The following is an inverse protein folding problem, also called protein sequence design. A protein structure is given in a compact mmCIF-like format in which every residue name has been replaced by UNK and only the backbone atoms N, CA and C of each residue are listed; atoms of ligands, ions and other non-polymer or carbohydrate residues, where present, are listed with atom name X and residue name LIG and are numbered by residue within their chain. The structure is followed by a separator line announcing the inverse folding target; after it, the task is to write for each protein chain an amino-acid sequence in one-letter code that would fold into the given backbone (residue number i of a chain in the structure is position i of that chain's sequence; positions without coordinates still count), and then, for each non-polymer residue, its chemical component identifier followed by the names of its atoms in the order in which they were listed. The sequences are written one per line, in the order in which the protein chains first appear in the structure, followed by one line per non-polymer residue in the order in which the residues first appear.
data_IF_707008570164
#
_entry.id   IF_707008570164
#
_cell.length_a   1.000
_cell.length_b   1.000
_cell.length_c   1.000
_cell.angle_alpha   90.00
_cell.angle_beta   90.00
_cell.angle_gamma   90.00
#
_symmetry.space_group_name_H-M   'P 1'
#
loop_
_entity.id
_entity.type
_entity.pdbx_description
1 polymer ?
#
# COMPACT_ATOMS: atom_id res chain seq x y z
N UNK A 1 -8.99 9.01 6.41
CA UNK A 1 -9.99 8.13 5.97
C UNK A 1 -8.40 7.38 5.40
N UNK A 2 -8.43 5.75 5.70
CA UNK A 2 -7.05 4.93 5.24
C UNK A 2 -7.88 4.23 4.19
N UNK A 3 -6.64 4.56 3.07
CA UNK A 3 -6.50 3.74 1.80
C UNK A 3 -5.62 2.76 1.94
N UNK A 4 -5.66 1.18 1.18
CA UNK A 4 -4.54 0.64 0.96
C UNK A 4 -4.04 0.83 -0.52
N UNK A 5 -2.74 0.91 -0.84
CA UNK A 5 -2.47 1.18 -2.34
C UNK A 5 -1.52 0.09 -2.48
N UNK A 6 -1.30 -1.14 -3.57
CA UNK A 6 -0.87 -2.21 -3.69
C UNK A 6 -0.81 -2.73 -4.77
N UNK A 7 0.24 -3.57 -5.74
CA UNK A 7 -0.16 -4.22 -6.66
C UNK A 7 0.09 -5.93 -6.92
N UNK A 8 -0.41 -6.65 -7.04
CA UNK A 8 -0.47 -7.70 -7.11
C UNK A 8 -0.87 -8.73 -8.13
N UNK A 9 0.12 -10.49 -8.04
CA UNK A 9 -0.11 -10.74 -9.19
C UNK A 9 -1.27 -11.45 -9.00
N UNK A 10 -1.82 -12.65 -10.05
CA UNK A 10 -3.09 -12.81 -10.27
C UNK A 10 -3.28 -14.05 -9.11
N UNK A 11 -1.84 -14.71 -8.42
CA UNK A 11 -1.65 -15.30 -7.36
C UNK A 11 -1.44 -14.79 -5.91
N UNK A 12 -1.88 -13.63 -5.88
CA UNK A 12 -1.53 -12.77 -4.92
C UNK A 12 -0.01 -12.47 -4.66
N UNK A 13 0.51 -12.82 -5.10
CA UNK A 13 2.55 -12.29 -5.23
C UNK A 13 2.57 -10.71 -5.13
N UNK A 14 3.67 -10.26 -3.98
CA UNK A 14 3.66 -8.20 -3.95
C UNK A 14 4.92 -8.54 -3.87
N UNK A 15 5.73 -9.26 -3.61
CA UNK A 15 7.12 -9.49 -3.26
C UNK A 15 7.86 -10.55 -3.51
N UNK A 16 9.29 -10.61 -3.55
CA UNK A 16 9.86 -11.66 -3.51
C UNK A 16 11.56 -10.71 -3.36
N UNK A 17 12.36 -11.36 -2.65
CA UNK A 17 13.64 -10.79 -1.84
C UNK A 17 13.54 -9.11 -1.59
N UNK A 18 12.22 -8.74 -0.86
CA UNK A 18 12.48 -7.45 -0.28
C UNK A 18 12.28 -6.68 -1.89
N UNK A 19 11.56 -6.65 -2.58
CA UNK A 19 11.80 -6.14 -3.88
C UNK A 19 10.05 -6.31 -4.87
N UNK A 20 9.70 -5.80 -5.64
CA UNK A 20 8.65 -6.20 -6.85
C UNK A 20 9.56 -7.61 -7.77
N UNK A 21 8.62 -8.23 -7.98
CA UNK A 21 8.76 -9.34 -8.94
C UNK A 21 8.54 -8.49 -10.44
N UNK A 22 8.31 -7.21 -10.45
CA UNK A 22 7.91 -6.62 -11.92
C UNK A 22 8.63 -5.59 -11.81
N UNK A 23 8.89 -4.67 -13.05
CA UNK A 23 8.95 -3.28 -13.68
C UNK A 23 7.94 -3.05 -14.45
N UNK A 24 7.03 -1.93 -13.65
CA UNK A 24 6.04 -1.32 -14.59
C UNK A 24 6.10 0.35 -14.13
N UNK A 25 6.61 1.08 -14.80
CA UNK A 25 6.65 2.65 -14.38
C UNK A 25 5.81 3.16 -14.44
N UNK A 26 4.59 2.61 -15.43
CA UNK A 26 2.88 3.32 -15.08
C UNK A 26 2.57 3.37 -13.97
N UNK A 27 2.92 1.84 -13.49
CA UNK A 27 2.36 1.63 -12.12
C UNK A 27 3.06 2.89 -10.98
N UNK A 28 4.29 2.76 -11.21
CA UNK A 28 4.93 3.74 -10.10
C UNK A 28 3.92 5.38 -10.25
N UNK A 29 4.07 5.53 -11.90
CA UNK A 29 3.30 7.02 -11.89
C UNK A 29 1.93 6.65 -11.32
N UNK A 30 1.31 6.07 -11.23
CA UNK A 30 -0.12 6.00 -10.49
C UNK A 30 0.38 5.80 -8.87
N UNK A 31 1.01 5.40 -8.16
CA UNK A 31 1.25 5.26 -7.14
C UNK A 31 1.80 6.64 -6.90
N UNK A 32 2.58 7.45 -7.39
CA UNK A 32 3.26 8.81 -6.92
C UNK A 32 1.94 9.89 -7.25
N UNK A 33 0.94 10.01 -8.17
CA UNK A 33 0.14 10.45 -8.57
C UNK A 33 -1.52 10.58 -7.42
N UNK A 34 -1.09 9.20 -7.21
CA UNK A 34 -2.28 9.05 -6.12
C UNK A 34 -2.09 9.31 -4.67
N UNK A 35 -0.46 9.49 -4.56
CA UNK A 35 -0.12 9.53 -2.66
C UNK A 35 0.28 10.96 -2.56
N UNK A 36 0.56 11.45 -3.71
CA UNK A 36 1.79 12.81 -3.59
C UNK A 36 0.55 13.66 -2.71
N UNK A 37 1.28 14.37 -1.62
CA UNK A 37 0.98 15.23 -0.80
C UNK A 37 0.28 14.87 0.18
N UNK A 38 0.16 13.43 0.15
CA UNK A 38 -0.14 12.56 1.38
C UNK A 38 0.49 11.74 2.49
N UNK A 39 -0.06 11.69 3.39
CA UNK A 39 0.47 10.81 4.48
C UNK A 39 0.60 9.58 3.85
N UNK A 40 1.82 8.95 4.10
CA UNK A 40 1.93 7.53 3.92
C UNK A 40 2.66 6.56 5.22
N UNK A 41 2.19 5.10 5.41
CA UNK A 41 2.35 4.30 6.34
C UNK A 41 3.26 3.20 5.77
N UNK A 42 4.17 2.75 6.15
CA UNK A 42 5.32 1.44 5.46
C UNK A 42 5.84 1.09 6.30
N UNK A 43 5.82 -0.64 6.66
CA UNK A 43 7.02 -1.15 7.72
C UNK A 43 8.05 -0.92 7.09
N UNK A 44 9.03 -1.19 8.46
CA UNK A 44 10.53 -0.91 8.11
C UNK A 44 11.19 -1.83 7.27
N UNK A 45 10.74 -3.05 6.74
CA UNK A 45 11.19 -3.61 5.07
C UNK A 45 11.33 -3.08 3.99
N UNK A 46 9.45 -2.51 4.30
CA UNK A 46 9.40 -1.69 2.84
C UNK A 46 10.09 -0.26 2.85
N UNK A 47 10.67 0.28 3.95
CA UNK A 47 10.89 1.60 4.47
C UNK A 47 12.82 1.00 3.23
N UNK A 48 13.79 -0.32 3.59
CA UNK A 48 14.46 -0.49 3.45
C UNK A 48 14.94 -0.88 2.21
N UNK A 49 13.33 -1.43 1.58
CA UNK A 49 13.47 -1.74 0.23
C UNK A 49 13.92 -0.67 -0.81
N UNK A 50 13.59 0.79 -0.44
CA UNK A 50 13.66 2.06 -1.09
C UNK A 50 14.79 1.98 -1.26
N UNK A 51 15.16 2.96 -2.69
CA UNK A 51 16.62 2.99 -2.83
C UNK A 51 16.87 4.41 -1.38
N UNK A 52 18.18 4.69 -1.22
CA UNK A 52 18.66 5.85 -0.04
C UNK A 52 18.18 7.31 -0.75
N UNK A 53 18.45 7.46 -2.21
CA UNK A 53 18.32 8.86 -2.82
C UNK A 53 16.63 8.86 -2.82
N UNK A 54 16.29 8.01 -2.87
CA UNK A 54 14.53 8.20 -3.25
C UNK A 54 13.82 8.10 -1.42
N UNK A 55 14.78 8.11 -0.41
CA UNK A 55 14.51 7.97 1.03
C UNK A 55 14.44 9.53 1.75
N UNK A 56 13.38 9.83 2.48
CA UNK A 56 11.71 10.16 2.23
C UNK A 56 10.98 9.76 0.40
N UNK A 57 10.36 9.52 0.60
CA UNK A 57 9.33 9.55 -0.67
C UNK A 57 9.13 11.30 -0.80
N UNK A 58 9.56 11.60 -1.63
CA UNK A 58 9.35 13.27 -2.03
C UNK A 58 7.77 13.88 -1.56
N UNK A 59 7.45 15.08 -1.23
CA UNK A 59 5.94 15.33 -1.05
C UNK A 59 5.04 14.40 -0.75
N UNK A 60 5.31 13.78 0.35
CA UNK A 60 4.63 13.03 1.46
C UNK A 60 5.31 13.12 2.71
N UNK A 61 4.33 12.71 3.80
CA UNK A 61 4.87 12.57 5.05
C UNK A 61 4.88 10.97 5.00
N UNK A 62 6.42 10.99 5.87
CA UNK A 62 6.41 9.17 5.28
C UNK A 62 6.82 8.37 7.26
N UNK A 63 5.68 7.72 7.45
CA UNK A 63 5.66 7.07 8.23
C UNK A 63 5.85 5.77 8.32
N UNK A 64 7.00 5.35 9.40
CA UNK A 64 7.44 4.06 9.33
C UNK A 64 6.90 3.05 10.57
N UNK A 65 6.28 1.89 10.57
CA UNK A 65 5.87 1.08 11.48
C UNK A 65 6.77 0.27 11.91
N UNK A 66 7.34 -0.03 12.61
CA UNK A 66 8.06 -0.89 13.39
C UNK A 66 7.84 -0.97 14.77
N UNK A 67 8.32 -2.46 15.70
CA UNK A 67 8.32 -2.98 17.13
C UNK A 67 10.02 -2.50 17.57
N UNK A 68 10.72 -2.08 16.76
CA UNK A 68 12.18 -1.33 17.30
C UNK A 68 12.20 -0.01 17.63
N UNK A 69 12.37 -0.03 18.81
CA UNK A 69 11.94 1.49 19.69
C UNK A 69 13.30 2.36 19.53
N UNK A 70 13.80 1.48 18.76
CA UNK A 70 15.80 2.36 18.67
C UNK A 70 15.97 2.37 17.37
N UNK A 71 14.99 2.07 16.15
CA UNK A 71 15.15 2.39 15.09
C UNK A 71 14.89 4.00 14.60
N UNK A 72 15.44 4.58 13.93
CA UNK A 72 15.98 5.87 13.41
C UNK A 72 15.75 5.82 11.96
N UNK A 73 14.96 6.64 11.30
CA UNK A 73 14.79 6.82 9.96
C UNK A 73 15.07 8.21 9.40
N UNK A 74 15.96 8.74 9.24
CA UNK A 74 16.11 10.03 8.04
C UNK A 74 15.14 10.87 7.50
N UNK A 75 14.38 12.08 7.66
CA UNK A 75 13.00 12.56 6.97
C UNK A 75 11.81 11.90 7.39
N UNK A 76 11.99 10.91 7.66
CA UNK A 76 10.80 10.37 8.50
C UNK A 76 10.50 10.06 9.89
N UNK A 77 8.95 9.60 10.07
CA UNK A 77 8.36 9.54 11.53
C UNK A 77 8.56 8.09 11.64
N UNK A 78 9.02 7.77 12.88
CA UNK A 78 8.71 6.57 13.13
C UNK A 78 7.35 6.26 14.51
N UNK A 79 6.81 5.05 14.00
CA UNK A 79 5.39 4.70 15.13
C UNK A 79 6.17 3.33 15.84
N UNK A 80 6.17 2.94 17.07
CA UNK A 80 6.32 1.64 17.58
C UNK A 80 5.30 1.08 17.79
N UNK A 81 4.11 1.49 17.88
CA UNK A 81 2.90 0.74 18.05
C UNK A 81 1.32 0.86 17.03
N UNK A 82 1.74 -0.15 16.92
CA UNK A 82 0.64 0.08 15.14
C UNK A 82 -1.02 0.27 15.79
N UNK A 83 -1.41 -0.82 17.13
CA UNK A 83 -2.47 -0.30 17.53
C UNK A 83 -2.90 1.22 17.94
N UNK A 84 -1.93 2.16 18.07
CA UNK A 84 -2.16 3.67 17.79
C UNK A 84 -3.30 4.19 16.67
N UNK A 85 -2.51 3.30 15.59
CA UNK A 85 -2.55 4.19 14.22
C UNK A 85 -4.04 3.37 14.03
N UNK A 86 -4.27 1.74 14.55
CA UNK A 86 -5.67 1.53 14.77
C UNK A 86 -6.90 1.98 15.07
N UNK A 87 -6.50 2.34 16.50
CA UNK A 87 -7.29 3.40 16.97
C UNK A 87 -7.88 4.51 16.41
N UNK A 88 -6.77 5.22 15.80
CA UNK A 88 -7.41 6.91 15.43
C UNK A 88 -7.63 6.59 14.26
N UNK A 89 -7.89 5.70 13.32
CA UNK A 89 -8.64 5.26 12.01
C UNK A 89 -10.06 4.45 11.95
N UNK A 90 -10.05 3.85 13.47
CA UNK A 90 -11.83 3.29 13.91
C UNK A 90 -12.36 4.62 14.14
N UNK A 91 -12.05 4.88 15.08
CA UNK A 91 -12.67 6.75 15.21
C UNK A 91 -13.15 7.35 13.93
N UNK A 92 -12.39 7.86 13.24
CA UNK A 92 -12.38 8.73 12.17
C UNK A 92 -13.50 8.37 11.19
N UNK A 93 -13.97 7.25 11.02
CA UNK A 93 -14.62 6.53 9.97
C UNK A 93 -16.10 7.36 10.13
N UNK A 94 -16.60 7.98 11.16
CA UNK A 94 -17.49 8.66 11.38
C UNK A 94 -17.53 10.20 10.46
N UNK A 95 -16.25 10.52 10.19
CA UNK A 95 -16.09 12.21 10.08
C UNK A 95 -15.67 12.41 8.44
N UNK A 96 -16.91 12.52 7.44
CA UNK A 96 -16.94 12.95 6.21
C UNK A 96 -16.40 14.16 5.95
N UNK A 97 -15.17 13.86 4.96
CA UNK A 97 -14.54 15.27 4.70
C UNK A 97 -12.88 14.97 5.45
N UNK A 98 -12.23 14.13 5.72
CA UNK A 98 -11.05 13.66 6.19
C UNK A 98 -10.30 12.71 5.36
N UNK A 99 -9.02 13.59 5.41
CA UNK A 99 -7.88 13.48 4.39
C UNK A 99 -7.37 12.20 4.27
N UNK A 100 -7.26 11.84 3.19
CA UNK A 100 -6.54 10.67 2.90
C UNK A 100 -5.51 9.71 3.38
N UNK A 101 -5.23 8.49 3.70
CA UNK A 101 -3.82 8.70 4.30
C UNK A 101 -4.03 7.01 3.41
N UNK A 102 -2.45 6.78 2.88
CA UNK A 102 -2.45 5.36 2.48
C UNK A 102 -0.91 4.24 3.12
N UNK A 103 -1.46 3.26 3.17
CA UNK A 103 -0.49 2.52 3.14
C UNK A 103 -0.15 1.91 1.75
N UNK A 104 1.38 1.78 2.44
CA UNK A 104 2.34 1.18 0.96
C UNK A 104 2.71 0.11 1.21
N UNK A 105 2.78 -0.68 2.55
CA UNK A 105 3.15 -2.07 2.40
C UNK A 105 4.03 -2.31 3.65
N UNK A 106 4.64 -3.19 3.98
CA UNK A 106 4.79 -4.44 3.31
C UNK A 106 3.60 -6.03 3.46
N UNK A 107 3.51 -6.76 3.40
CA UNK A 107 2.80 -7.27 3.54
C UNK A 107 1.77 -7.65 4.74
N UNK A 108 3.00 -7.82 5.88
CA UNK A 108 2.32 -7.43 7.20
C UNK A 108 1.78 -6.41 7.77
N UNK A 109 2.09 -5.11 7.09
CA UNK A 109 1.18 -4.14 7.62
C UNK A 109 0.04 -3.67 6.69
N UNK A 110 -0.48 -4.63 5.88
CA UNK A 110 -1.37 -4.65 4.90
C UNK A 110 -2.13 -5.46 5.67
N UNK A 111 -1.94 -6.60 6.00
CA UNK A 111 -2.46 -7.89 6.67
C UNK A 111 -3.29 -7.12 7.92
N UNK A 112 -2.57 -6.23 8.55
CA UNK A 112 -2.52 -5.40 9.97
C UNK A 112 -3.74 -4.62 9.91
N UNK A 113 -3.67 -3.86 8.94
CA UNK A 113 -4.47 -2.85 8.39
C UNK A 113 -5.85 -2.70 7.63
N UNK A 114 -5.95 -4.21 6.96
CA UNK A 114 -7.28 -4.54 5.51
C UNK A 114 -8.11 -4.15 6.82
N UNK A 115 -8.20 -4.87 7.90
CA UNK A 115 -9.61 -5.00 8.55
C UNK A 115 -10.11 -3.11 8.90
N UNK A 116 -9.13 -2.40 8.99
CA UNK A 116 -9.60 -0.91 9.50
C UNK A 116 -9.71 0.10 7.86
N UNK A 117 -8.96 -0.26 6.62
CA UNK A 117 -9.07 0.55 5.59
C UNK A 117 -10.53 0.40 4.80
N UNK A 118 -10.52 1.76 4.22
CA UNK A 118 -12.06 2.15 3.40
C UNK A 118 -11.81 2.16 2.17
N UNK A 119 -10.66 2.67 2.00
CA UNK A 119 -10.43 2.26 0.05
C UNK A 119 -9.27 1.63 -0.21
N UNK A 120 -9.15 0.56 -1.69
CA UNK A 120 -8.18 -0.06 -2.03
C UNK A 120 -8.05 0.18 -3.26
N UNK A 121 -6.74 0.93 -3.61
CA UNK A 121 -6.45 1.08 -4.45
C UNK A 121 -5.33 -0.26 -5.49
N UNK A 122 -6.48 -1.12 -6.02
CA UNK A 122 -4.97 -2.21 -6.29
C UNK A 122 -4.53 -2.39 -8.10
N UNK A 123 -3.22 -2.27 -8.07
CA UNK A 123 -2.82 -3.32 -9.69
C UNK A 123 -2.98 -4.32 -9.48
N UNK A 124 -3.66 -4.86 -10.91
CA UNK A 124 -4.01 -6.11 -10.68
C UNK A 124 -2.55 -6.35 -11.81
N UNK A 125 -1.63 -7.13 -11.79
CA UNK A 125 -0.98 -7.66 -12.54
C UNK A 125 -1.29 -9.33 -12.56
N UNK A 126 -1.41 -9.17 -14.29
CA UNK A 126 -2.33 -10.34 -14.96
C UNK A 126 -1.61 -11.85 -15.53
N UNK A 127 -0.44 -11.49 -14.41
CA UNK A 127 0.41 -13.14 -14.69
C UNK A 127 0.47 -13.90 -13.37
N UNK A 128 0.86 -15.25 -13.39
CA UNK A 128 1.52 -15.26 -12.18
C UNK A 128 2.57 -15.51 -12.07
N UNK A 129 3.26 -14.92 -10.51
CA UNK A 129 4.62 -14.86 -10.32
C UNK A 129 5.69 -15.39 -9.42
N UNK A 130 6.50 -16.21 -9.36
CA UNK A 130 6.76 -16.15 -7.87
C UNK A 130 7.25 -15.54 -7.15
N UNK A 131 7.14 -15.73 -5.67
CA UNK A 131 7.33 -15.03 -4.58
C UNK A 131 7.48 -15.53 -3.20
N UNK A 132 7.54 -14.51 -2.64
CA UNK A 132 7.88 -14.87 -0.76
C UNK A 132 7.07 -14.24 -0.14
N UNK A 133 6.21 -12.92 -0.58
CA UNK A 133 5.25 -12.03 -0.09
C UNK A 133 4.17 -11.90 -0.56
N UNK A 134 2.84 -12.64 0.03
CA UNK A 134 1.54 -12.39 -0.23
C UNK A 134 0.32 -11.79 0.07
N UNK A 135 -0.12 -10.89 -0.70
CA UNK A 135 -1.32 -9.60 0.05
C UNK A 135 -2.46 -10.58 1.16
N UNK A 136 -2.30 -10.61 1.91
CA UNK A 136 -3.61 -11.15 2.77
C UNK A 136 -4.54 -9.98 3.04
N UNK A 137 -5.59 -10.73 4.00
CA UNK A 137 -6.50 -9.59 4.32
C UNK A 137 -7.70 -8.96 3.44
N UNK A 138 -7.55 -9.45 2.17
CA UNK A 138 -8.08 -8.72 1.41
C UNK A 138 -9.19 -10.26 1.40
N UNK A 139 -10.34 -9.83 1.37
CA UNK A 139 -11.63 -10.62 1.05
C UNK A 139 -12.45 -9.73 0.27
N UNK A 140 -12.48 -9.89 -1.06
CA UNK A 140 -13.08 -9.15 -2.42
C UNK A 140 -14.61 -8.82 -2.25
N UNK A 141 -15.40 -9.77 -1.21
CA UNK A 141 -16.48 -10.09 -0.69
C UNK A 141 -17.00 -8.65 -0.20
N UNK A 142 -16.40 -8.42 0.65
CA UNK A 142 -16.52 -7.29 1.49
C UNK A 142 -16.37 -6.01 0.91
N UNK A 143 -16.13 -5.80 0.19
CA UNK A 143 -15.47 -4.50 -0.77
C UNK A 143 -16.32 -4.19 -1.83
N UNK A 144 -16.81 -2.97 -2.61
CA UNK A 144 -17.77 -3.03 -4.09
C UNK A 144 -16.44 -1.92 -4.53
N UNK A 145 -16.25 -2.84 -6.05
CA UNK A 145 -15.40 -2.43 -6.80
C UNK A 145 -15.75 -1.00 -7.55
N UNK A 146 -15.35 0.10 -7.51
CA UNK A 146 -15.70 1.62 -7.84
C UNK A 146 -15.25 1.98 -9.27
N UNK A 147 -14.15 1.10 -9.91
CA UNK A 147 -13.22 1.33 -10.67
C UNK A 147 -12.45 0.29 -11.36
N UNK A 148 -12.56 -0.07 -12.92
CA UNK A 148 -11.61 -1.02 -13.21
C UNK A 148 -10.99 -0.36 -14.54
N UNK A 149 -9.78 -0.30 -14.81
CA UNK A 149 -9.72 -0.01 -16.03
C UNK A 149 -9.09 -1.03 -17.58
N UNK A 150 -8.85 -0.23 -18.54
CA UNK A 150 -8.68 -1.29 -19.36
C UNK A 150 -7.32 -2.00 -18.92
N UNK A 151 -6.82 -2.81 -20.10
CA UNK A 151 -5.72 -3.77 -19.55
C UNK A 151 -4.74 -3.09 -20.31
N UNK A 152 -3.64 -3.17 -19.69
CA UNK A 152 -2.32 -1.93 -20.32
C UNK A 152 -1.47 -3.23 -20.38
N UNK A 153 -0.25 -3.04 -20.86
CA UNK A 153 0.92 -3.78 -21.32
C UNK A 153 2.21 -3.05 -21.21
N UNK A 154 3.42 -3.48 -20.59
CA UNK A 154 4.33 -2.64 -20.06
C UNK A 154 5.60 -3.36 -19.50
N UNK A 155 6.70 -3.35 -20.20
CA UNK A 155 7.81 -4.17 -19.84
C UNK A 155 7.20 -6.02 -20.10
N UNK A 156 6.81 -6.40 -20.58
CA UNK A 156 6.08 -7.83 -20.69
C UNK A 156 5.11 -8.33 -19.69
N UNK A 157 4.07 -7.41 -19.05
CA UNK A 157 3.71 -7.67 -18.08
C UNK A 157 2.06 -6.72 -18.57
N UNK A 158 1.25 -7.51 -18.39
CA UNK A 158 -0.32 -6.94 -18.76
C UNK A 158 -0.85 -6.42 -17.64
N UNK A 159 -1.22 -5.40 -16.90
CA UNK A 159 -2.07 -5.33 -15.96
C UNK A 159 -2.84 -4.14 -15.86
N UNK A 160 -3.83 -4.03 -15.15
CA UNK A 160 -5.25 -3.09 -14.85
C UNK A 160 -5.09 -2.46 -13.44
N UNK A 161 -5.93 -1.07 -13.50
CA UNK A 161 -6.23 -0.65 -11.60
C UNK A 161 -7.35 -1.43 -11.83
N UNK A 162 -7.94 -1.63 -10.15
CA UNK A 162 -8.88 -1.89 -9.77
C UNK A 162 -9.26 -1.13 -8.59
N UNK A 163 -10.22 -0.39 -8.00
CA UNK A 163 -10.44 0.63 -7.30
C UNK A 163 -11.87 -0.36 -6.26
N UNK A 164 -11.74 -0.22 -5.27
CA UNK A 164 -13.14 -0.76 -4.06
C UNK A 164 -13.05 -0.12 -2.99
N UNK A 165 -14.26 -0.24 -2.61
CA UNK A 165 -14.66 0.74 -1.34
C UNK A 165 -15.50 0.21 -0.43
N UNK A 166 -14.93 0.08 0.83
CA UNK A 166 -15.50 -1.10 1.58
C UNK A 166 -16.77 -1.09 2.04
N UNK A 167 -17.36 -1.98 2.05
CA UNK A 167 -19.04 -2.50 2.03
C UNK A 167 -19.52 -1.91 3.72
N UNK A 168 -20.48 -0.79 3.41
CA UNK A 168 -20.94 -0.64 5.40
C UNK A 168 -21.50 -1.57 5.83
#
# INVERSE_FOLDING_TARGET
MLSIIVAASTNMVIGKNNELPWHIPEDLRNFKSLTSGKRIFMGRKCWESLPEKFRPLPNRENIIITRDKTYQADGAIVINDLNLIKRAYELSSFNIGVEEHFVIGGGEIYKELFPIAHKLYLTEVLSEVEGDTYLEGFNESEWSKTYESCVYEENGFKFRFKYFVRKS
#
